data_IF_441510414861
#
_entry.id   IF_441510414861
#
_cell.length_a   1.000
_cell.length_b   1.000
_cell.length_c   1.000
_cell.angle_alpha   90.00
_cell.angle_beta   90.00
_cell.angle_gamma   90.00
#
_symmetry.space_group_name_H-M   'P 1'
#
loop_
_entity.id
_entity.type
_entity.pdbx_description
1 polymer ?
#
# COMPACT_ATOMS: atom_id res chain seq x y z
N UNK A 1 -12.13 33.19 -11.71
CA UNK A 1 -11.56 31.89 -10.96
C UNK A 1 -13.34 30.95 -10.95
N UNK A 2 -13.15 29.79 -11.59
CA UNK A 2 -14.67 29.06 -11.66
C UNK A 2 -14.26 28.01 -10.31
N UNK A 3 -14.65 28.32 -9.34
CA UNK A 3 -14.65 27.61 -8.19
C UNK A 3 -15.78 26.08 -8.22
N UNK A 4 -16.60 26.53 -8.56
CA UNK A 4 -18.22 25.81 -8.61
C UNK A 4 -17.57 24.26 -9.53
N UNK A 5 -17.07 25.00 -10.97
CA UNK A 5 -16.61 24.37 -11.88
C UNK A 5 -15.70 23.26 -11.22
N UNK A 6 -14.83 23.64 -10.76
CA UNK A 6 -13.73 23.01 -10.19
C UNK A 6 -13.86 21.75 -9.26
N UNK A 7 -14.87 21.79 -8.20
CA UNK A 7 -15.50 21.38 -7.07
C UNK A 7 -16.48 20.33 -7.94
N UNK A 8 -17.08 20.79 -9.03
CA UNK A 8 -18.08 19.66 -9.45
C UNK A 8 -17.26 18.46 -10.28
N UNK A 9 -15.74 18.97 -10.80
CA UNK A 9 -15.47 17.92 -11.53
C UNK A 9 -14.11 17.50 -10.56
N UNK A 10 -13.49 17.74 -10.03
CA UNK A 10 -13.42 16.39 -8.81
C UNK A 10 -13.92 15.76 -8.09
N UNK A 11 -15.29 16.06 -7.93
CA UNK A 11 -16.46 15.12 -7.11
C UNK A 11 -16.55 13.88 -7.76
N UNK A 12 -16.73 14.04 -9.05
CA UNK A 12 -17.49 13.49 -10.43
C UNK A 12 -15.86 12.89 -10.93
N UNK A 13 -14.94 13.10 -10.57
CA UNK A 13 -13.38 12.31 -11.01
C UNK A 13 -13.30 11.03 -9.80
N UNK A 14 -13.07 11.79 -8.57
CA UNK A 14 -13.24 11.20 -7.26
C UNK A 14 -13.90 9.84 -7.22
N UNK A 15 -15.31 10.32 -7.80
CA UNK A 15 -16.33 9.29 -7.79
C UNK A 15 -15.98 7.71 -8.56
N UNK A 16 -15.37 8.41 -9.46
CA UNK A 16 -15.04 7.08 -10.93
C UNK A 16 -13.98 6.72 -10.15
N UNK A 17 -13.21 7.46 -9.39
CA UNK A 17 -11.93 6.80 -9.04
C UNK A 17 -11.77 5.62 -7.79
N UNK A 18 -12.84 6.10 -7.09
CA UNK A 18 -13.50 5.21 -6.06
C UNK A 18 -14.50 3.85 -6.47
N UNK A 19 -14.87 4.07 -8.11
CA UNK A 19 -15.71 2.89 -8.51
C UNK A 19 -14.75 1.82 -8.95
N UNK A 20 -13.35 2.50 -8.96
CA UNK A 20 -12.88 1.03 -9.81
C UNK A 20 -11.53 0.57 -8.29
N UNK A 21 -11.73 1.21 -7.13
CA UNK A 21 -11.08 0.70 -6.13
C UNK A 21 -10.32 -0.70 -6.24
N UNK A 22 -11.45 -1.38 -6.78
CA UNK A 22 -11.22 -3.31 -6.64
C UNK A 22 -10.21 -3.50 -7.57
N UNK A 23 -9.52 -2.39 -8.41
CA UNK A 23 -8.53 -2.74 -9.66
C UNK A 23 -7.47 -1.99 -9.61
N UNK A 24 -7.39 -1.32 -8.89
CA UNK A 24 -6.64 -0.11 -8.54
C UNK A 24 -5.51 -0.74 -7.12
N UNK A 25 -6.71 -0.84 -6.15
CA UNK A 25 -5.95 -1.33 -4.84
C UNK A 25 -6.06 -2.77 -4.50
N UNK A 26 -6.81 -3.10 -4.53
CA UNK A 26 -6.52 -4.95 -4.24
C UNK A 26 -5.48 -5.48 -4.71
N UNK A 27 -4.92 -5.16 -5.99
CA UNK A 27 -3.88 -6.01 -6.48
C UNK A 27 -2.41 -5.99 -5.66
N UNK A 28 -2.58 -4.41 -5.80
CA UNK A 28 -1.20 -3.92 -4.89
C UNK A 28 -1.55 -4.69 -3.29
N UNK A 29 -2.56 -4.46 -2.54
CA UNK A 29 -3.04 -4.98 -1.25
C UNK A 29 -2.44 -6.07 -1.07
N UNK A 30 -2.95 -7.01 -1.91
CA UNK A 30 -2.66 -8.35 -1.76
C UNK A 30 -1.41 -9.23 -2.38
N UNK A 31 -0.78 -8.39 -3.12
CA UNK A 31 0.88 -8.37 -3.18
C UNK A 31 1.47 -7.51 -2.07
N UNK A 32 1.35 -6.98 -1.50
CA UNK A 32 2.17 -6.47 -0.38
C UNK A 32 1.69 -7.62 1.09
N UNK A 33 0.45 -7.92 1.04
CA UNK A 33 0.12 -8.70 2.30
C UNK A 33 0.91 -10.13 2.27
N UNK A 34 1.20 -11.11 0.64
CA UNK A 34 1.70 -11.74 0.69
C UNK A 34 3.24 -11.46 0.68
N UNK A 35 3.50 -10.27 0.11
CA UNK A 35 5.31 -10.31 0.69
C UNK A 35 5.23 -10.50 1.95
N UNK A 36 4.44 -9.63 2.80
CA UNK A 36 5.02 -9.40 4.55
C UNK A 36 4.74 -10.97 4.82
N UNK A 37 3.85 -11.70 4.67
CA UNK A 37 3.28 -12.83 5.27
C UNK A 37 5.11 -14.42 5.15
N UNK A 38 5.02 -13.98 3.27
CA UNK A 38 6.35 -14.82 2.69
C UNK A 38 7.55 -14.25 3.78
N UNK A 39 7.80 -12.84 3.43
CA UNK A 39 9.01 -12.71 3.85
C UNK A 39 9.31 -12.51 5.61
N UNK A 40 7.98 -11.79 6.32
CA UNK A 40 8.17 -12.03 7.39
C UNK A 40 8.17 -13.44 8.09
N UNK A 41 7.39 -14.77 7.71
CA UNK A 41 8.19 -15.64 7.99
C UNK A 41 9.26 -16.36 7.57
N UNK A 42 9.58 -16.19 6.51
CA UNK A 42 10.58 -16.94 6.15
C UNK A 42 11.96 -16.35 6.71
N UNK A 43 12.00 -15.10 6.98
CA UNK A 43 13.25 -14.12 7.42
C UNK A 43 13.66 -14.13 8.69
N UNK A 44 12.26 -14.25 9.52
CA UNK A 44 12.32 -14.27 11.11
C UNK A 44 12.76 -15.71 11.62
N UNK A 45 12.70 -16.82 10.54
CA UNK A 45 13.46 -17.50 11.08
C UNK A 45 15.03 -17.79 10.74
N UNK A 46 15.73 -17.20 9.65
CA UNK A 46 17.00 -16.84 9.21
C UNK A 46 17.74 -15.92 9.84
N UNK A 47 16.93 -14.19 10.02
CA UNK A 47 17.80 -13.36 10.47
C UNK A 47 16.68 -12.27 11.41
N UNK A 48 16.72 -12.87 12.87
CA UNK A 48 15.57 -12.40 13.97
C UNK A 48 15.73 -10.73 14.42
N UNK A 49 17.27 -10.37 14.00
CA UNK A 49 17.24 -9.03 14.28
C UNK A 49 18.27 -8.19 13.03
N UNK A 50 18.07 -7.39 12.43
CA UNK A 50 18.90 -6.56 11.43
C UNK A 50 19.24 -5.41 11.99
N UNK A 51 20.73 -5.38 12.25
CA UNK A 51 20.67 -4.14 13.41
C UNK A 51 20.33 -4.01 14.33
N UNK A 52 19.65 -4.80 15.46
CA UNK A 52 19.08 -4.45 16.15
C UNK A 52 17.48 -4.38 16.57
N UNK A 53 17.33 -4.16 15.00
CA UNK A 53 15.47 -3.87 15.37
C UNK A 53 15.05 -5.29 13.95
N UNK A 54 13.35 -5.28 14.74
CA UNK A 54 13.05 -5.98 13.93
C UNK A 54 12.27 -6.37 12.84
N UNK A 55 12.95 -7.19 11.60
CA UNK A 55 12.85 -7.32 10.23
C UNK A 55 11.71 -6.75 10.07
N UNK A 56 10.55 -7.50 10.53
CA UNK A 56 9.03 -6.69 10.23
C UNK A 56 8.32 -5.16 10.12
N UNK A 57 9.42 -4.55 10.93
CA UNK A 57 9.46 -2.71 10.94
C UNK A 57 10.61 -2.60 9.82
N UNK A 58 11.49 -3.33 9.74
CA UNK A 58 12.23 -2.39 8.35
C UNK A 58 11.66 -2.99 6.94
N UNK A 59 10.87 -3.82 6.83
CA UNK A 59 10.26 -3.98 5.77
C UNK A 59 8.80 -2.96 5.46
N UNK A 60 8.39 -3.18 6.26
CA UNK A 60 6.74 -2.35 6.10
C UNK A 60 6.93 -1.05 5.39
N UNK A 61 7.93 0.05 5.21
CA UNK A 61 8.12 1.53 4.64
C UNK A 61 8.35 0.73 3.57
N UNK A 62 9.73 -0.11 3.44
CA UNK A 62 9.71 -0.28 1.60
C UNK A 62 8.51 -0.96 0.78
N UNK A 63 7.63 -1.66 1.40
CA UNK A 63 6.66 -2.01 0.85
C UNK A 63 5.66 -1.07 0.65
N UNK A 64 5.59 -0.50 1.35
CA UNK A 64 4.48 1.14 1.08
C UNK A 64 4.84 1.54 0.31
N UNK A 65 5.91 2.31 0.47
CA UNK A 65 6.65 3.24 -0.81
C UNK A 65 6.52 2.21 -2.67
N UNK A 66 6.10 1.13 -2.27
CA UNK A 66 5.94 0.82 -3.87
C UNK A 66 4.69 0.45 -4.45
#
# INVERSE_FOLDING_TARGET
>A
MNWVGLNTLIIREVGRFFSVYRQTVLPGLISSALYILIFGFTLEQRISEIDGVSYTWFILPGLIMM
#
